data_IF_038682421544
#
_entry.id   IF_038682421544
#
_cell.length_a   1.000
_cell.length_b   1.000
_cell.length_c   1.000
_cell.angle_alpha   90.00
_cell.angle_beta   90.00
_cell.angle_gamma   90.00
#
_symmetry.space_group_name_H-M   'P 1'
#
loop_
_entity.id
_entity.type
_entity.pdbx_description
1 polymer ?
#
# COMPACT_ATOMS: atom_id res chain seq x y z
N UNK A 1 -0.73 11.96 -12.99
CA UNK A 1 -0.60 11.40 -11.73
C UNK A 1 -0.92 9.87 -12.03
N UNK A 2 -0.02 8.74 -11.88
CA UNK A 2 -0.46 7.13 -12.75
C UNK A 2 -0.53 6.42 -11.29
N UNK A 3 -1.41 6.61 -10.96
CA UNK A 3 -1.90 6.22 -9.37
C UNK A 3 -2.49 4.75 -9.42
N UNK A 4 -2.87 4.27 -11.05
CA UNK A 4 -3.03 2.74 -10.87
C UNK A 4 -1.83 1.59 -10.89
N UNK A 5 -0.44 2.50 -11.00
CA UNK A 5 0.53 1.58 -10.83
C UNK A 5 0.90 1.41 -9.74
N UNK A 6 0.24 2.68 -8.74
CA UNK A 6 0.25 2.50 -7.04
C UNK A 6 -0.18 1.41 -6.07
N UNK A 7 -1.57 1.70 -7.08
CA UNK A 7 -2.57 0.33 -5.88
C UNK A 7 -1.67 -1.15 -6.83
N UNK A 8 -1.28 -0.81 -7.80
CA UNK A 8 -1.10 -2.40 -8.05
C UNK A 8 0.56 -3.22 -7.24
N UNK A 9 0.75 -2.17 -7.13
CA UNK A 9 2.41 -2.67 -6.42
C UNK A 9 1.98 -2.51 -4.56
N UNK A 10 1.17 -1.79 -4.01
CA UNK A 10 0.37 -1.79 -2.86
C UNK A 10 -0.35 -3.21 -2.67
N UNK A 11 -1.37 -3.71 -3.75
CA UNK A 11 -1.70 -5.07 -3.85
C UNK A 11 -0.77 -6.23 -3.67
N UNK A 12 0.44 -5.96 -4.52
CA UNK A 12 1.61 -7.41 -4.39
C UNK A 12 2.01 -7.21 -3.24
N UNK A 13 2.44 -6.01 -2.55
CA UNK A 13 3.02 -6.40 -1.24
C UNK A 13 2.00 -6.68 0.24
N UNK A 14 0.57 -6.00 0.08
CA UNK A 14 -0.56 -6.73 0.56
C UNK A 14 -0.73 -8.42 0.73
N UNK A 15 -0.53 -8.53 -0.44
CA UNK A 15 -0.77 -10.16 -0.94
C UNK A 15 0.66 -10.49 -0.40
N UNK A 16 1.54 -10.47 -0.68
CA UNK A 16 3.47 -11.27 -0.45
C UNK A 16 3.06 -10.75 1.20
N UNK A 17 2.63 -9.79 1.91
CA UNK A 17 3.17 -9.66 3.52
C UNK A 17 1.79 -10.52 4.05
N UNK A 18 0.74 -10.35 3.73
CA UNK A 18 -0.94 -11.64 4.13
C UNK A 18 -0.63 -13.13 4.15
N UNK A 19 0.68 -13.48 3.09
CA UNK A 19 1.15 -15.06 2.84
C UNK A 19 2.24 -15.35 3.39
N UNK A 20 3.16 -14.44 3.59
CA UNK A 20 4.31 -14.17 4.31
C UNK A 20 4.45 -13.88 6.24
N UNK A 21 3.77 -13.23 6.29
CA UNK A 21 3.49 -12.66 8.26
C UNK A 21 3.39 -13.46 8.44
N UNK A 22 4.50 -13.68 10.32
CA UNK A 22 4.25 -14.94 10.56
C UNK A 22 2.83 -14.54 11.68
N UNK A 23 3.48 -13.24 11.95
CA UNK A 23 2.18 -12.69 12.87
C UNK A 23 0.56 -12.43 12.64
N UNK A 24 -0.07 -13.50 13.43
CA UNK A 24 -1.34 -13.20 12.70
C UNK A 24 -2.68 -11.87 12.81
N UNK A 25 -2.12 -11.25 13.19
CA UNK A 25 -2.68 -9.59 13.39
C UNK A 25 -2.41 -9.33 12.23
N UNK A 26 -0.83 -8.95 11.82
CA UNK A 26 -0.26 -8.54 10.45
C UNK A 26 -0.92 -8.71 10.03
N UNK A 27 -0.74 -10.69 9.43
CA UNK A 27 -1.45 -11.12 8.59
C UNK A 27 -2.83 -10.83 8.11
N UNK A 28 -3.59 -11.12 9.05
CA UNK A 28 -5.15 -10.23 9.33
C UNK A 28 -5.15 -8.76 8.64
N UNK A 29 -4.19 -7.43 9.33
CA UNK A 29 -4.13 -6.45 8.60
C UNK A 29 -3.91 -6.55 7.52
N UNK A 30 -3.03 -6.71 6.38
CA UNK A 30 -2.53 -6.91 5.37
C UNK A 30 -4.08 -7.55 4.31
N UNK A 31 -4.66 -8.80 4.58
CA UNK A 31 -5.68 -9.19 4.71
C UNK A 31 -6.78 -8.06 4.14
N UNK A 32 -7.29 -7.78 5.17
CA UNK A 32 -8.59 -6.66 5.36
C UNK A 32 -8.10 -5.59 4.54
N UNK A 33 -6.82 -5.09 4.41
CA UNK A 33 -6.28 -3.50 3.72
C UNK A 33 -6.16 -4.35 2.27
N UNK A 34 -6.09 -5.21 1.71
CA UNK A 34 -5.53 -5.55 0.29
C UNK A 34 -7.17 -5.48 -0.04
N UNK A 35 -8.14 -6.12 0.23
CA UNK A 35 -9.59 -6.05 -0.37
C UNK A 35 -9.85 -4.21 -0.19
N UNK A 36 -9.68 -3.40 0.53
CA UNK A 36 -9.97 -2.21 0.28
C UNK A 36 -8.59 -1.93 -0.93
N UNK A 37 -7.46 -1.68 -0.89
CA UNK A 37 -6.31 -1.72 -1.97
C UNK A 37 -7.26 -2.02 -3.26
N UNK A 38 -7.78 -3.04 -3.86
CA UNK A 38 -8.57 -3.75 -4.91
C UNK A 38 -9.79 -2.89 -5.15
N UNK A 39 -10.53 -2.31 -4.15
CA UNK A 39 -11.28 -1.63 -4.49
C UNK A 39 -11.38 0.20 -5.06
N UNK A 40 -9.78 0.33 -4.35
CA UNK A 40 -9.29 1.61 -4.36
C UNK A 40 -8.93 1.79 -6.17
N UNK A 41 -8.33 0.08 -6.12
CA UNK A 41 -7.86 -0.10 -8.23
C UNK A 41 -8.86 0.07 -9.10
N UNK A 42 -9.87 -0.45 -9.00
CA UNK A 42 -10.94 0.07 -9.43
C UNK A 42 -11.74 0.79 -9.43
N UNK A 43 -11.67 1.72 -8.67
CA UNK A 43 -12.40 3.38 -8.16
C UNK A 43 -11.05 4.20 -9.19
N UNK A 44 -10.20 4.08 -9.20
CA UNK A 44 -8.96 4.65 -9.80
C UNK A 44 -8.84 4.58 -11.69
N UNK A 45 -9.27 3.15 -11.86
CA UNK A 45 -9.11 2.78 -13.17
C UNK A 45 -10.65 3.57 -13.63
N UNK A 46 -11.68 3.60 -13.12
CA UNK A 46 -13.02 4.37 -13.53
C UNK A 46 -12.85 5.45 -14.22
N UNK A 47 -12.42 6.24 -12.62
CA UNK A 47 -11.25 7.54 -13.13
C UNK A 47 -10.82 7.86 -13.87
N UNK A 48 -9.64 7.17 -14.29
CA UNK A 48 -8.46 7.34 -15.61
C UNK A 48 -9.85 7.53 -16.69
N UNK A 49 -10.33 6.14 -16.94
CA UNK A 49 -11.45 5.64 -17.87
C UNK A 49 -12.08 7.01 -18.83
N UNK A 50 -13.18 7.62 -17.41
CA UNK A 50 -13.60 8.61 -17.55
C UNK A 50 -12.82 10.15 -18.41
N UNK A 51 -11.59 10.11 -18.00
CA UNK A 51 -10.72 10.82 -18.71
C UNK A 51 -10.10 10.75 -20.33
N UNK A 52 -10.72 9.59 -20.71
CA UNK A 52 -10.18 8.90 -22.01
C UNK A 52 -9.01 8.05 -21.83
N UNK A 53 -8.62 7.91 -20.52
CA UNK A 53 -6.99 7.16 -20.49
C UNK A 53 -7.53 6.01 -20.24
N UNK A 54 -6.36 4.92 -20.04
CA UNK A 54 -7.02 3.38 -19.60
C UNK A 54 -5.12 3.19 -18.57
N UNK A 55 -5.57 2.34 -17.62
CA UNK A 55 -4.30 2.26 -17.52
C UNK A 55 -3.61 1.22 -18.10
N UNK A 56 -1.95 1.12 -18.81
CA UNK A 56 -1.67 0.90 -19.82
C UNK A 56 -0.45 0.18 -19.55
N UNK A 57 -0.29 -1.17 -19.38
CA UNK A 57 0.67 -2.47 -19.34
C UNK A 57 1.98 -1.91 -19.58
N UNK A 58 1.79 -1.83 -20.78
CA UNK A 58 2.95 -1.90 -22.18
C UNK A 58 3.74 -0.18 -22.28
N UNK A 59 3.50 1.16 -21.25
CA UNK A 59 3.87 2.23 -20.66
C UNK A 59 4.17 2.10 -19.27
N UNK A 60 3.83 1.03 -18.72
CA UNK A 60 4.38 0.79 -17.36
C UNK A 60 5.41 -0.41 -17.37
N UNK A 61 6.13 -0.53 -17.78
CA UNK A 61 7.07 -1.31 -17.77
C UNK A 61 8.65 -1.00 -17.68
N UNK A 62 8.54 -0.03 -18.21
CA UNK A 62 9.39 1.29 -17.86
C UNK A 62 10.04 1.87 -16.51
N UNK A 63 9.18 1.42 -15.68
CA UNK A 63 8.99 1.87 -13.98
C UNK A 63 9.09 0.64 -12.83
N UNK A 64 8.56 -0.67 -13.53
CA UNK A 64 8.94 -2.03 -12.74
C UNK A 64 10.46 -1.91 -12.40
N UNK A 65 11.22 -1.14 -12.89
CA UNK A 65 12.68 -0.48 -12.46
C UNK A 65 13.06 -0.28 -11.40
N UNK A 66 12.11 0.71 -10.73
CA UNK A 66 12.63 1.69 -9.79
C UNK A 66 11.76 0.86 -8.57
N UNK A 67 10.62 0.02 -8.82
CA UNK A 67 10.46 -0.88 -7.77
C UNK A 67 10.97 -1.69 -7.43
N UNK A 68 11.85 -3.13 -8.30
CA UNK A 68 12.94 -3.42 -8.14
C UNK A 68 14.71 -2.94 -7.56
N UNK A 69 14.65 -1.35 -7.31
CA UNK A 69 15.11 -1.03 -6.67
C UNK A 69 14.64 -0.64 -5.52
N UNK A 70 13.91 -1.18 -4.97
CA UNK A 70 13.50 -0.79 -3.54
C UNK A 70 13.31 -2.36 -2.85
N UNK A 71 12.91 -3.45 -4.08
CA UNK A 71 12.55 -4.80 -3.68
C UNK A 71 14.22 -5.45 -3.51
N UNK A 72 15.96 -4.65 -3.70
CA UNK A 72 17.05 -5.25 -3.15
C UNK A 72 17.46 -5.02 -2.14
N UNK A 73 16.10 -4.82 -1.07
CA UNK A 73 16.60 -4.66 0.61
C UNK A 73 16.32 -5.96 1.47
N UNK A 74 15.39 -6.92 0.44
CA UNK A 74 15.27 -7.80 1.29
C UNK A 74 16.09 -9.03 0.51
N UNK A 75 17.03 -9.46 0.53
CA UNK A 75 17.44 -11.00 0.18
C UNK A 75 18.51 -11.23 1.37
N UNK A 76 18.80 -10.96 1.99
CA UNK A 76 19.94 -11.61 3.29
C UNK A 76 19.05 -11.35 4.66
N UNK A 77 18.06 -11.22 4.92
CA UNK A 77 17.48 -12.28 6.60
C UNK A 77 16.11 -12.18 5.62
N UNK A 78 15.58 -13.91 6.74
CA UNK A 78 14.33 -14.06 6.62
C UNK A 78 13.36 -12.70 6.93
N UNK A 79 12.70 -12.56 6.06
CA UNK A 79 11.57 -11.38 5.92
C UNK A 79 10.49 -12.00 7.38
N UNK A 80 11.17 -11.28 8.50
CA UNK A 80 10.76 -10.77 9.61
C UNK A 80 9.39 -10.23 9.48
N UNK A 81 8.44 -10.59 10.18
CA UNK A 81 7.30 -9.75 10.26
C UNK A 81 7.16 -8.20 10.42
N UNK A 82 8.21 -8.02 11.20
CA UNK A 82 8.77 -6.60 11.51
C UNK A 82 9.23 -5.77 10.08
N UNK A 83 10.01 -6.36 9.11
CA UNK A 83 10.36 -6.03 8.05
C UNK A 83 8.85 -5.27 7.03
N UNK A 84 8.22 -6.51 6.83
CA UNK A 84 6.75 -6.48 5.87
C UNK A 84 5.78 -4.92 6.94
N UNK A 85 5.82 -5.20 7.97
CA UNK A 85 5.04 -4.23 8.87
C UNK A 85 5.66 -2.58 8.55
N UNK A 86 6.86 -2.25 8.59
CA UNK A 86 7.82 -1.24 8.29
C UNK A 86 7.89 -0.78 6.88
N UNK A 87 7.43 -1.77 6.11
CA UNK A 87 7.59 -1.71 4.51
C UNK A 87 6.29 -1.46 4.11
N UNK A 88 5.16 -1.68 4.84
CA UNK A 88 3.40 -1.48 4.40
C UNK A 88 3.54 -0.23 4.89
N UNK A 89 3.92 0.30 6.26
CA UNK A 89 3.71 1.70 6.94
C UNK A 89 3.96 2.78 6.36
N UNK A 90 5.10 2.11 5.72
CA UNK A 90 6.00 3.37 4.84
C UNK A 90 5.25 3.91 3.74
N UNK A 91 4.73 2.54 3.17
CA UNK A 91 3.92 2.69 1.42
C UNK A 91 2.57 3.42 1.96
N UNK A 92 1.95 3.00 2.89
CA UNK A 92 0.50 4.24 3.07
C UNK A 92 1.22 5.30 3.89
N UNK A 93 2.01 5.81 4.39
CA UNK A 93 2.35 7.18 4.22
C UNK A 93 2.53 8.22 2.76
N UNK A 94 2.90 7.28 2.30
CA UNK A 94 3.20 7.89 0.64
C UNK A 94 2.28 7.80 -0.52
N UNK A 95 0.94 7.01 0.44
CA UNK A 95 -0.38 6.82 -0.39
C UNK A 95 -1.09 7.92 0.33
N UNK A 96 -1.03 8.04 1.37
CA UNK A 96 -1.53 8.93 1.83
C UNK A 96 -1.18 10.68 1.25
N UNK A 97 0.22 10.98 1.41
CA UNK A 97 0.53 12.27 0.73
C UNK A 97 -0.08 12.13 -1.33
N UNK A 98 0.13 11.07 -1.86
CA UNK A 98 -0.49 11.31 -2.84
C UNK A 98 -1.83 11.11 -2.94
N UNK A 99 -2.55 10.75 -2.24
CA UNK A 99 -4.01 10.95 -2.44
C UNK A 99 -4.75 12.14 -1.95
N UNK A 100 -3.63 13.32 -1.14
CA UNK A 100 -3.70 14.67 -0.45
C UNK A 100 -3.58 15.54 -2.13
N UNK A 101 -2.34 14.89 -2.81
CA UNK A 101 -2.11 15.63 -3.88
C UNK A 101 -3.19 15.66 -4.94
N UNK A 102 -3.48 14.27 -4.90
CA UNK A 102 -4.67 14.05 -6.16
C UNK A 102 -6.12 14.59 -6.21
N UNK A 103 -6.27 14.60 -4.52
CA UNK A 103 -7.39 15.83 -4.20
C UNK A 103 -7.38 16.89 -4.58
N UNK A 104 -6.10 17.87 -4.16
CA UNK A 104 -6.10 19.09 -4.19
C UNK A 104 -6.20 19.86 -6.04
N UNK A 105 -5.54 18.59 -6.84
CA UNK A 105 -5.64 18.74 -8.34
C UNK A 105 -6.67 18.96 -8.79
N UNK A 106 -7.27 17.46 -8.70
CA UNK A 106 -8.98 17.37 -8.83
C UNK A 106 -9.80 18.43 -8.03
N UNK A 107 -10.15 19.14 -7.21
CA UNK A 107 -10.25 20.52 -6.69
C UNK A 107 -10.02 21.47 -7.62
N UNK A 108 -8.75 22.24 -7.80
CA UNK A 108 -8.56 22.84 -9.13
C UNK A 108 -8.91 22.74 -10.27
N UNK A 109 -9.09 21.10 -10.78
CA UNK A 109 -9.65 20.96 -12.33
C UNK A 109 -11.38 21.17 -11.94
N UNK A 110 -11.69 21.37 -11.24
CA UNK A 110 -13.67 20.96 -11.14
C UNK A 110 -14.09 19.56 -10.84
N UNK A 111 -12.66 18.94 -10.91
CA UNK A 111 -13.76 17.13 -10.95
C UNK A 111 -13.99 17.04 -9.36
N UNK A 112 -14.93 17.04 -9.01
CA UNK A 112 -15.72 16.58 -7.63
C UNK A 112 -15.89 14.74 -7.45
N UNK A 113 -15.98 14.12 -9.05
CA UNK A 113 -15.74 12.94 -9.04
C UNK A 113 -14.70 12.57 -8.28
N UNK A 114 -13.55 12.88 -8.73
CA UNK A 114 -12.34 12.36 -8.26
C UNK A 114 -11.76 13.18 -7.24
N UNK A 115 -12.52 14.47 -6.79
CA UNK A 115 -12.21 14.33 -4.96
C UNK A 115 -12.78 13.53 -4.19
N UNK A 116 -13.80 13.43 -4.41
CA UNK A 116 -14.78 12.23 -3.66
C UNK A 116 -14.21 11.03 -3.54
N UNK A 117 -13.63 10.07 -4.78
CA UNK A 117 -12.57 9.38 -4.62
C UNK A 117 -11.40 9.08 -4.16
N UNK A 118 -10.77 10.23 -3.86
CA UNK A 118 -9.34 10.43 -3.38
C UNK A 118 -9.62 10.96 -1.85
N UNK A 119 -10.70 11.60 -1.02
CA UNK A 119 -10.92 11.69 0.24
C UNK A 119 -11.57 10.13 0.55
N UNK A 120 -11.94 8.92 -0.09
CA UNK A 120 -12.31 8.34 0.54
C UNK A 120 -11.83 7.25 0.20
N UNK A 121 -10.49 7.17 -0.20
CA UNK A 121 -9.02 6.21 -0.18
C UNK A 121 -8.08 6.64 0.67
N UNK A 122 -7.91 8.50 0.97
CA UNK A 122 -7.19 9.06 2.11
C UNK A 122 -8.11 8.23 2.95
N UNK A 123 -8.90 8.48 3.37
CA UNK A 123 -9.56 7.56 5.06
C UNK A 123 -9.07 6.51 4.91
N UNK A 124 -9.03 5.49 4.04
CA UNK A 124 -8.99 4.17 4.36
C UNK A 124 -7.36 4.05 4.38
N UNK A 125 -6.36 4.59 4.10
CA UNK A 125 -5.20 4.72 3.66
C UNK A 125 -4.61 5.00 5.35
N UNK A 126 -5.07 5.74 5.67
CA UNK A 126 -4.97 6.65 6.97
C UNK A 126 -5.70 5.51 8.22
N UNK A 127 -6.49 4.86 8.01
CA UNK A 127 -6.87 3.92 9.19
C UNK A 127 -6.08 3.13 8.50
N UNK A 128 -5.55 2.31 7.64
CA UNK A 128 -4.51 1.39 7.36
C UNK A 128 -3.02 1.22 7.94
N UNK A 129 -2.86 2.66 8.03
CA UNK A 129 -1.71 3.31 8.57
C UNK A 129 -1.97 3.30 9.62
N UNK A 130 -2.59 3.54 10.83
CA UNK A 130 -3.12 3.20 12.39
C UNK A 130 -2.71 2.16 12.43
N UNK A 131 -3.59 1.14 11.88
CA UNK A 131 -3.76 0.00 12.33
C UNK A 131 -2.06 -0.84 12.13
N UNK A 132 -1.46 -0.33 11.10
CA UNK A 132 0.07 -1.11 11.04
C UNK A 132 0.65 -0.67 12.15
N UNK A 133 0.48 0.84 12.50
CA UNK A 133 1.26 1.64 13.46
C UNK A 133 0.91 0.64 14.65
N UNK A 134 -0.24 0.69 15.36
CA UNK A 134 -0.87 -0.10 16.45
C UNK A 134 -0.20 -1.44 16.32
N UNK A 135 0.31 -2.21 15.63
CA UNK A 135 0.89 -3.55 15.66
C UNK A 135 2.81 -3.48 15.63
N UNK A 136 2.72 -2.82 15.40
CA UNK A 136 4.28 -2.56 15.59
C UNK A 136 5.31 -3.22 16.81
N UNK A 137 5.20 -2.46 17.88
CA UNK A 137 5.60 -3.33 19.07
C UNK A 137 5.27 -4.72 19.35
N UNK A 138 3.82 -5.22 19.23
CA UNK A 138 3.78 -6.54 18.78
C UNK A 138 4.71 -7.34 18.19
N UNK A 139 4.65 -7.16 16.74
CA UNK A 139 5.56 -7.70 15.80
C UNK A 139 6.71 -7.70 16.53
N UNK A 140 7.21 -6.54 16.65
CA UNK A 140 9.20 -6.76 16.78
C UNK A 140 8.73 -7.65 18.49
N UNK A 141 7.97 -8.02 19.63
CA UNK A 141 7.92 -9.06 20.37
C UNK A 141 8.26 -10.44 19.99
N UNK A 142 6.89 -10.38 18.90
CA UNK A 142 6.81 -11.82 18.20
C UNK A 142 8.04 -12.54 16.99
N UNK A 143 8.96 -11.27 16.72
CA UNK A 143 10.16 -11.98 16.54
C UNK A 143 11.11 -11.88 16.87
N UNK A 144 11.44 -10.93 18.26
CA UNK A 144 12.29 -11.17 18.78
C UNK A 144 11.73 -12.70 19.81
N UNK A 145 10.53 -13.45 20.22
CA UNK A 145 10.30 -14.67 20.30
C UNK A 145 10.78 -15.82 19.51
N UNK A 146 10.15 -15.73 18.60
CA UNK A 146 10.47 -16.64 16.95
C UNK A 146 12.16 -16.59 17.45
N UNK A 147 12.81 -15.58 17.68
CA UNK A 147 14.48 -16.05 17.32
C UNK A 147 14.85 -16.52 18.93
N UNK A 148 14.18 -17.07 19.68
CA UNK A 148 14.48 -17.01 21.41
C UNK A 148 15.66 -16.15 21.93
N UNK A 149 15.44 -14.63 21.35
CA UNK A 149 15.84 -13.19 22.13
C UNK A 149 14.63 -12.71 23.45
N UNK A 150 13.58 -13.26 22.96
CA UNK A 150 12.71 -12.73 24.48
C UNK A 150 13.03 -13.18 25.67
N UNK A 151 13.46 -11.74 26.51
CA UNK A 151 14.03 -11.75 27.94
C UNK A 151 13.21 -12.60 29.01
#
# INVERSE_FOLDING_TARGET
MRTSIREQNAITLLRDGAESADDQKLGSAFRQHLAETEAHERLISERLEAYGTSPSPLKDSAQTFAAKLTGMVAKTAPDTSGKLAIQAYSFEHLEIASYRMLREVARRAGDEQTVAVAERILSQEQAAAEKISGLLEQVAEHDLERQGLAA
#
